data_IF_314398632293
#
_entry.id   IF_314398632293
#
_cell.length_a   1.000
_cell.length_b   1.000
_cell.length_c   1.000
_cell.angle_alpha   90.00
_cell.angle_beta   90.00
_cell.angle_gamma   90.00
#
_symmetry.space_group_name_H-M   'P 1'
#
loop_
_entity.id
_entity.type
_entity.pdbx_description
1 polymer ?
#
# COMPACT_ATOMS: atom_id res chain seq x y z
N UNK A 1 -11.87 -4.08 -49.07
CA UNK A 1 -10.61 -4.88 -48.16
C UNK A 1 -11.11 -4.84 -47.14
N UNK A 2 -11.76 -5.91 -46.28
CA UNK A 2 -12.18 -6.66 -45.73
C UNK A 2 -12.31 -6.50 -44.09
N UNK A 3 -12.99 -6.21 -43.55
CA UNK A 3 -12.42 -6.00 -42.48
C UNK A 3 -12.85 -7.26 -41.35
N UNK A 4 -12.11 -8.01 -42.12
CA UNK A 4 -12.24 -9.48 -41.73
C UNK A 4 -10.69 -9.69 -40.78
N UNK A 5 -9.71 -9.42 -41.94
CA UNK A 5 -8.50 -9.62 -41.87
C UNK A 5 -7.81 -8.44 -40.68
N UNK A 6 -8.49 -7.48 -40.22
CA UNK A 6 -7.76 -6.68 -39.04
C UNK A 6 -7.70 -7.70 -37.83
N UNK A 7 -8.69 -8.93 -37.21
CA UNK A 7 -9.01 -8.89 -36.25
C UNK A 7 -8.20 -10.64 -36.09
N UNK A 8 -6.88 -10.66 -37.07
CA UNK A 8 -6.43 -11.90 -36.79
C UNK A 8 -4.92 -11.82 -36.14
N UNK A 9 -4.75 -10.65 -35.83
CA UNK A 9 -3.51 -10.27 -35.43
C UNK A 9 -3.38 -10.07 -33.98
N UNK A 10 -4.47 -10.33 -33.22
CA UNK A 10 -5.29 -10.17 -31.90
C UNK A 10 -4.96 -11.58 -31.09
N UNK A 11 -4.65 -12.44 -31.81
CA UNK A 11 -4.61 -13.53 -31.12
C UNK A 11 -3.17 -14.23 -30.44
N UNK A 12 -2.18 -12.86 -29.66
CA UNK A 12 -1.59 -13.87 -29.23
C UNK A 12 -1.92 -14.47 -27.84
N UNK A 13 -1.18 -16.22 -28.00
CA UNK A 13 -1.60 -16.57 -27.06
C UNK A 13 -2.26 -16.76 -25.92
N UNK A 14 -4.10 -16.60 -25.64
CA UNK A 14 -4.46 -16.47 -23.98
C UNK A 14 -3.86 -17.51 -23.54
N UNK A 15 -3.79 -17.06 -22.39
CA UNK A 15 -3.05 -17.67 -20.75
C UNK A 15 -3.87 -19.12 -20.90
N UNK A 16 -3.23 -19.86 -21.27
CA UNK A 16 -3.75 -21.41 -20.74
C UNK A 16 -2.60 -22.23 -20.00
N UNK A 17 -1.79 -21.45 -18.61
CA UNK A 17 -1.44 -21.75 -17.47
C UNK A 17 -2.27 -22.56 -17.11
N UNK A 18 -1.88 -24.21 -17.05
CA UNK A 18 -2.74 -25.00 -16.05
C UNK A 18 -3.09 -25.40 -15.27
N UNK A 19 -4.35 -24.46 -14.54
CA UNK A 19 -4.72 -23.93 -13.30
C UNK A 19 -5.51 -25.37 -12.76
N UNK A 20 -5.18 -26.46 -12.96
CA UNK A 20 -5.41 -27.37 -12.13
C UNK A 20 -4.17 -28.35 -12.01
N UNK A 21 -2.75 -27.80 -11.85
CA UNK A 21 -1.53 -28.52 -10.94
C UNK A 21 -1.88 -28.69 -9.82
N UNK A 22 -1.72 -29.50 -8.78
CA UNK A 22 -1.86 -30.10 -7.90
C UNK A 22 -1.71 -29.02 -6.73
N UNK A 23 -0.31 -28.80 -6.92
CA UNK A 23 0.97 -28.07 -6.23
C UNK A 23 0.25 -26.97 -6.45
N UNK A 24 -0.10 -25.82 -7.25
CA UNK A 24 -0.88 -24.81 -7.03
C UNK A 24 -1.97 -24.65 -6.25
N UNK A 25 -3.10 -25.60 -6.60
CA UNK A 25 -3.98 -25.56 -5.98
C UNK A 25 -3.22 -25.90 -3.90
N UNK A 26 -2.57 -26.25 -3.73
CA UNK A 26 -2.21 -26.57 -2.05
C UNK A 26 -2.02 -25.54 -1.61
N UNK A 27 -1.05 -24.88 -2.32
CA UNK A 27 -0.30 -23.39 -1.98
C UNK A 27 -1.02 -22.51 -2.41
N UNK A 28 -2.27 -21.94 -3.18
CA UNK A 28 -2.96 -21.10 -3.52
C UNK A 28 -4.08 -21.42 -1.78
N UNK A 29 -4.40 -22.75 -1.71
CA UNK A 29 -5.21 -23.19 -0.77
C UNK A 29 -4.14 -22.74 0.89
N UNK A 30 -2.97 -22.95 0.83
CA UNK A 30 -2.04 -22.62 2.02
C UNK A 30 -2.17 -21.29 2.34
N UNK A 31 -1.92 -20.54 1.04
CA UNK A 31 -1.41 -18.92 1.04
C UNK A 31 -2.96 -18.56 1.52
N UNK A 32 -4.03 -19.01 1.22
CA UNK A 32 -5.55 -18.96 2.03
C UNK A 32 -5.87 -18.68 3.12
N UNK A 33 -5.20 -19.91 3.67
CA UNK A 33 -5.27 -20.48 5.03
C UNK A 33 -4.35 -19.52 6.34
N UNK A 34 -3.09 -19.14 5.66
CA UNK A 34 -2.02 -18.81 6.14
C UNK A 34 -1.83 -17.14 6.38
N UNK A 35 -3.00 -16.46 5.28
CA UNK A 35 -3.05 -14.57 5.63
C UNK A 35 -3.31 -14.76 7.06
N UNK A 36 -3.39 -15.29 8.07
CA UNK A 36 -3.41 -15.09 9.15
C UNK A 36 -2.35 -15.78 10.31
N UNK A 37 -1.78 -16.17 9.87
CA UNK A 37 -0.23 -17.23 10.45
C UNK A 37 1.31 -16.67 10.36
N UNK A 38 1.68 -16.11 11.36
CA UNK A 38 3.40 -16.03 11.01
C UNK A 38 3.89 -17.17 10.62
N UNK A 39 3.85 -18.48 9.55
CA UNK A 39 4.36 -19.44 9.46
C UNK A 39 5.17 -19.55 8.16
N UNK A 40 6.50 -19.22 8.39
CA UNK A 40 7.77 -19.23 7.40
C UNK A 40 7.81 -20.61 6.93
N UNK A 41 7.78 -20.82 5.37
CA UNK A 41 7.98 -21.61 4.56
C UNK A 41 9.64 -22.26 5.74
N UNK A 42 9.29 -23.78 5.49
CA UNK A 42 10.76 -24.28 5.57
C UNK A 42 11.80 -24.11 4.50
N UNK A 43 13.36 -24.02 4.56
CA UNK A 43 14.04 -24.04 3.52
C UNK A 43 13.86 -25.30 2.23
N UNK A 44 13.52 -26.78 3.07
CA UNK A 44 13.37 -27.46 2.19
C UNK A 44 12.01 -27.24 1.42
N UNK A 45 10.73 -26.77 2.09
CA UNK A 45 9.53 -26.73 1.05
C UNK A 45 9.50 -25.18 -0.14
N UNK A 46 10.54 -24.18 0.23
CA UNK A 46 10.89 -23.60 -0.77
C UNK A 46 11.56 -23.97 -1.74
N UNK A 47 12.66 -24.66 -1.52
CA UNK A 47 13.72 -25.44 -2.99
C UNK A 47 12.45 -26.70 -3.27
N UNK A 48 11.68 -27.16 -2.61
CA UNK A 48 10.75 -27.83 -3.67
C UNK A 48 9.75 -27.15 -4.47
N UNK A 49 9.36 -26.18 -4.15
CA UNK A 49 8.60 -25.31 -4.81
C UNK A 49 9.46 -24.54 -5.92
N UNK A 50 10.36 -24.49 -5.60
CA UNK A 50 11.32 -23.48 -6.29
C UNK A 50 11.82 -24.56 -7.81
N UNK A 51 11.88 -26.06 -7.67
CA UNK A 51 12.09 -26.78 -8.34
C UNK A 51 10.54 -27.44 -9.05
N UNK A 52 9.47 -27.46 -8.90
CA UNK A 52 8.49 -28.12 -9.05
C UNK A 52 7.64 -26.88 -9.65
N UNK A 53 8.07 -25.34 -9.92
CA UNK A 53 7.09 -24.53 -10.62
C UNK A 53 8.15 -24.04 -11.44
N UNK A 54 9.39 -24.68 -11.88
CA UNK A 54 10.20 -23.97 -13.01
C UNK A 54 11.03 -22.88 -12.57
N UNK A 55 11.02 -22.09 -11.61
CA UNK A 55 11.73 -20.70 -10.92
C UNK A 55 13.01 -20.96 -11.59
N UNK A 56 13.20 -19.92 -12.38
CA UNK A 56 14.51 -19.69 -12.79
C UNK A 56 14.82 -18.33 -12.31
N UNK A 57 14.10 -17.33 -11.30
CA UNK A 57 14.79 -16.40 -11.15
C UNK A 57 13.81 -16.13 -9.79
N UNK A 58 14.68 -15.46 -8.82
CA UNK A 58 14.10 -15.00 -7.14
C UNK A 58 14.47 -13.90 -7.43
N UNK A 59 13.17 -12.54 -7.18
CA UNK A 59 13.37 -11.25 -7.24
C UNK A 59 13.23 -11.30 -5.17
N UNK A 60 14.60 -10.94 -4.70
CA UNK A 60 14.53 -10.59 -3.39
C UNK A 60 14.13 -8.99 -3.33
N UNK A 61 12.57 -8.76 -3.07
CA UNK A 61 12.18 -7.56 -2.94
C UNK A 61 12.41 -6.74 -1.53
N UNK A 62 12.46 -5.13 -1.66
CA UNK A 62 12.56 -4.19 -0.21
C UNK A 62 11.94 -2.94 -0.63
N UNK A 63 11.47 -2.40 -0.22
CA UNK A 63 10.90 -0.75 -0.35
C UNK A 63 12.04 0.29 -0.23
N UNK A 64 12.46 1.82 -0.40
CA UNK A 64 12.92 2.58 -0.05
C UNK A 64 12.05 3.56 0.72
N UNK A 65 12.71 4.38 1.37
CA UNK A 65 12.27 5.08 2.10
C UNK A 65 10.92 5.99 1.95
N UNK A 66 11.00 6.09 0.17
CA UNK A 66 9.71 6.57 -0.31
C UNK A 66 8.57 5.63 -0.77
N UNK A 67 9.01 4.38 -0.42
CA UNK A 67 7.90 3.13 -0.38
C UNK A 67 7.70 2.65 -1.77
N UNK A 68 8.68 3.02 -2.48
CA UNK A 68 9.07 2.22 -4.15
C UNK A 68 9.76 0.68 -4.01
N UNK A 69 9.50 -0.13 -4.31
CA UNK A 69 9.94 -1.22 -4.37
C UNK A 69 11.31 -1.53 -5.27
N UNK A 70 11.80 -2.01 -4.97
CA UNK A 70 13.27 -2.33 -5.42
C UNK A 70 13.30 -3.84 -5.23
N UNK A 71 13.89 -4.43 -6.27
CA UNK A 71 14.82 -5.95 -5.96
C UNK A 71 15.82 -6.37 -6.39
N UNK A 72 16.38 -7.44 -6.27
CA UNK A 72 17.48 -7.81 -6.32
C UNK A 72 17.22 -9.45 -7.29
N UNK A 73 17.59 -9.90 -8.42
CA UNK A 73 17.36 -11.25 -8.97
C UNK A 73 18.52 -12.13 -8.86
N UNK A 74 17.90 -13.15 -7.96
CA UNK A 74 18.80 -14.09 -7.96
C UNK A 74 18.99 -15.51 -8.95
N UNK A 75 19.67 -16.23 -9.08
CA UNK A 75 19.09 -17.50 -9.69
C UNK A 75 19.01 -18.38 -8.25
N UNK A 76 18.08 -19.38 -8.52
CA UNK A 76 18.07 -20.82 -7.94
C UNK A 76 19.03 -20.96 -7.03
N UNK A 77 19.83 -21.42 -7.72
CA UNK A 77 21.65 -22.09 -7.28
C UNK A 77 21.84 -20.83 -5.65
N UNK A 78 21.59 -19.98 -5.52
CA UNK A 78 22.00 -18.84 -5.00
C UNK A 78 21.06 -18.66 -3.67
N UNK A 79 19.79 -19.28 -3.92
CA UNK A 79 18.88 -19.83 -2.75
C UNK A 79 19.57 -19.71 -1.47
N UNK A 80 19.78 -20.86 -1.18
CA UNK A 80 20.80 -20.97 0.12
C UNK A 80 21.78 -20.22 0.45
N UNK A 81 22.25 -19.38 0.17
CA UNK A 81 23.18 -18.33 0.19
C UNK A 81 22.38 -17.05 0.97
N UNK A 82 21.41 -16.37 -0.08
CA UNK A 82 20.54 -16.10 -0.01
C UNK A 82 19.85 -15.91 1.74
N UNK A 83 19.08 -17.39 1.90
CA UNK A 83 18.16 -17.71 2.84
C UNK A 83 19.64 -17.72 4.61
N UNK A 84 20.69 -18.03 4.29
CA UNK A 84 21.55 -18.15 5.06
C UNK A 84 22.47 -17.27 5.84
N UNK A 85 22.67 -16.02 4.33
CA UNK A 85 23.70 -15.36 4.92
C UNK A 85 22.90 -13.65 4.24
N UNK A 86 21.71 -13.71 3.78
CA UNK A 86 21.42 -12.45 2.78
C UNK A 86 22.18 -12.75 1.93
N UNK A 87 21.75 -11.37 0.90
CA UNK A 87 22.56 -10.90 -0.54
C UNK A 87 22.88 -9.44 -0.22
N UNK A 88 24.14 -9.48 -0.25
CA UNK A 88 24.51 -8.20 0.35
C UNK A 88 24.24 -6.84 -1.25
N UNK A 89 23.81 -5.99 -0.89
CA UNK A 89 23.85 -4.72 -2.03
C UNK A 89 24.48 -3.46 -1.62
N UNK A 90 24.92 -2.38 -2.46
CA UNK A 90 25.52 -1.05 -2.31
C UNK A 90 24.09 -0.35 -2.11
N UNK A 91 23.93 0.25 -0.43
CA UNK A 91 22.81 1.21 0.13
C UNK A 91 23.51 2.34 -0.51
N UNK A 92 24.36 2.83 -0.64
CA UNK A 92 24.92 4.23 -0.78
C UNK A 92 23.88 5.02 -2.25
N UNK A 93 23.49 4.02 -3.00
CA UNK A 93 22.83 4.40 -4.35
C UNK A 93 21.40 4.31 -4.21
N UNK A 94 20.96 4.08 -2.80
CA UNK A 94 19.60 4.68 -2.43
C UNK A 94 19.14 5.74 -1.29
N UNK A 95 18.83 6.42 -1.67
CA UNK A 95 18.40 8.01 -1.08
C UNK A 95 18.11 7.63 0.46
N UNK A 96 18.72 8.16 1.73
CA UNK A 96 18.13 7.96 3.08
C UNK A 96 18.71 6.69 3.65
N UNK A 97 19.70 5.80 3.02
CA UNK A 97 20.40 4.69 3.28
C UNK A 97 21.62 4.25 3.96
N UNK A 98 22.00 6.10 3.78
CA UNK A 98 23.55 5.78 4.25
C UNK A 98 24.67 6.64 2.94
N UNK A 99 25.92 6.71 3.15
CA UNK A 99 26.59 7.21 2.40
C UNK A 99 27.90 5.95 1.88
N UNK A 100 28.82 6.04 1.46
CA UNK A 100 29.74 5.22 0.42
C UNK A 100 30.61 4.88 1.32
N UNK A 101 30.61 5.04 2.32
CA UNK A 101 31.66 4.45 3.71
C UNK A 101 31.61 3.36 4.25
N UNK A 102 29.91 3.16 4.82
CA UNK A 102 29.77 2.23 4.98
C UNK A 102 28.34 1.78 4.08
N UNK A 103 28.58 1.35 3.47
CA UNK A 103 27.54 1.15 2.31
C UNK A 103 26.74 -0.37 1.97
N UNK A 104 27.63 -1.27 2.72
CA UNK A 104 27.18 -3.01 2.48
C UNK A 104 25.86 -3.19 3.21
N UNK A 105 24.49 -3.65 3.37
CA UNK A 105 23.88 -4.12 3.54
C UNK A 105 23.40 -5.28 2.87
N UNK A 106 22.60 -6.14 3.55
CA UNK A 106 22.10 -7.39 3.19
C UNK A 106 20.67 -7.83 3.37
N UNK A 107 19.78 -7.90 2.02
CA UNK A 107 18.69 -8.53 1.86
C UNK A 107 18.33 -9.50 2.56
N UNK A 108 17.52 -10.19 3.66
CA UNK A 108 17.28 -10.98 4.25
C UNK A 108 16.04 -11.19 4.06
N UNK A 109 15.96 -12.75 3.27
CA UNK A 109 14.82 -12.79 2.41
C UNK A 109 13.67 -13.33 3.95
N UNK A 110 12.49 -13.29 3.82
CA UNK A 110 11.23 -13.31 4.38
C UNK A 110 10.21 -14.58 3.70
N UNK A 111 10.53 -15.48 4.22
CA UNK A 111 10.08 -16.76 3.29
C UNK A 111 8.49 -16.57 3.41
N UNK A 112 7.64 -15.91 4.16
CA UNK A 112 6.27 -15.80 4.24
C UNK A 112 5.85 -15.15 3.05
N UNK A 113 6.68 -14.61 2.40
CA UNK A 113 6.39 -13.97 1.34
C UNK A 113 6.41 -14.66 0.22
N UNK A 114 6.99 -15.64 -0.13
CA UNK A 114 7.60 -15.87 -1.07
C UNK A 114 5.78 -16.16 -2.72
N UNK A 115 6.23 -15.86 -3.28
CA UNK A 115 4.87 -15.68 -4.32
C UNK A 115 6.01 -15.44 -6.07
N UNK A 116 4.76 -16.29 -6.98
CA UNK A 116 5.26 -16.08 -8.09
C UNK A 116 4.59 -14.72 -9.00
N UNK A 117 5.04 -14.17 -9.87
CA UNK A 117 4.90 -13.46 -10.63
C UNK A 117 3.97 -13.79 -12.00
N UNK A 118 2.70 -13.66 -11.86
CA UNK A 118 2.05 -14.56 -12.96
C UNK A 118 2.29 -13.49 -14.10
N UNK A 119 2.32 -12.26 -14.28
CA UNK A 119 2.77 -11.84 -15.63
C UNK A 119 3.76 -11.97 -16.39
N UNK A 120 5.29 -13.05 -15.96
CA UNK A 120 6.09 -13.34 -16.20
C UNK A 120 5.37 -14.58 -17.12
N UNK A 121 6.68 -15.23 -17.78
CA UNK A 121 6.55 -15.96 -18.71
C UNK A 121 5.98 -17.49 -18.17
N UNK A 122 5.57 -18.33 -18.04
CA UNK A 122 5.03 -19.66 -18.01
C UNK A 122 6.92 -20.10 -17.92
N UNK A 123 6.62 -20.52 -18.92
CA UNK A 123 8.86 -20.89 -19.24
C UNK A 123 9.64 -19.98 -18.75
N UNK A 124 9.92 -20.37 -17.55
CA UNK A 124 11.42 -19.65 -16.70
C UNK A 124 10.67 -18.69 -15.92
N UNK A 125 9.80 -19.24 -14.70
CA UNK A 125 9.20 -19.03 -14.09
C UNK A 125 10.15 -17.64 -13.48
N UNK A 126 9.39 -17.00 -12.62
CA UNK A 126 10.01 -15.65 -11.65
C UNK A 126 9.07 -15.77 -10.30
N UNK A 127 9.67 -15.70 -9.17
CA UNK A 127 9.32 -15.61 -8.03
C UNK A 127 9.56 -14.46 -7.16
N UNK A 128 9.25 -14.22 -6.50
CA UNK A 128 9.57 -13.00 -5.43
C UNK A 128 9.10 -13.34 -3.73
N UNK A 129 10.21 -12.41 -3.21
CA UNK A 129 9.99 -12.55 -1.75
C UNK A 129 10.76 -11.39 -1.12
N UNK A 130 9.92 -10.77 -0.07
CA UNK A 130 10.12 -9.49 0.47
C UNK A 130 11.14 -9.78 1.45
N UNK A 131 11.90 -9.20 1.67
CA UNK A 131 12.90 -9.09 2.45
C UNK A 131 13.30 -7.64 3.34
N UNK A 132 13.84 -8.61 4.27
CA UNK A 132 14.12 -7.67 5.91
C UNK A 132 15.34 -7.20 5.62
N UNK A 133 15.81 -5.47 5.60
CA UNK A 133 17.38 -5.24 5.63
C UNK A 133 17.98 -4.90 6.90
N UNK A 134 19.49 -6.14 6.52
CA UNK A 134 20.41 -6.15 7.90
C UNK A 134 21.52 -5.79 7.11
N UNK A 135 22.37 -5.44 8.75
CA UNK A 135 24.17 -5.02 8.57
C UNK A 135 25.42 -5.77 8.14
N UNK A 136 25.87 -5.76 8.22
CA UNK A 136 27.11 -7.10 7.88
C UNK A 136 27.12 -8.12 9.69
N UNK A 137 26.64 -6.83 10.19
CA UNK A 137 26.65 -8.01 11.55
C UNK A 137 25.65 -8.58 12.17
N UNK A 138 24.53 -8.67 10.97
CA UNK A 138 23.17 -9.02 11.25
C UNK A 138 22.15 -8.46 12.11
N UNK A 139 22.53 -7.00 13.02
CA UNK A 139 21.34 -6.59 13.01
C UNK A 139 20.65 -5.70 11.96
N UNK A 140 19.37 -5.57 12.41
CA UNK A 140 18.19 -4.97 11.55
C UNK A 140 18.86 -3.69 11.09
N UNK A 141 18.65 -3.23 9.40
CA UNK A 141 18.91 -2.10 9.60
C UNK A 141 17.54 -0.51 10.11
N UNK A 142 18.09 0.37 10.74
CA UNK A 142 17.15 1.06 11.35
C UNK A 142 16.17 2.05 10.01
N UNK A 143 16.53 1.91 9.09
CA UNK A 143 15.60 2.61 8.22
C UNK A 143 15.14 2.10 7.65
N UNK A 144 14.97 0.13 7.66
CA UNK A 144 14.02 -0.63 6.65
C UNK A 144 12.52 0.11 7.66
N UNK A 145 11.82 0.60 6.55
CA UNK A 145 10.58 0.66 6.63
C UNK A 145 9.67 -0.61 7.39
N UNK A 146 9.97 -1.60 6.70
CA UNK A 146 9.13 -2.92 6.85
C UNK A 146 9.48 -3.31 8.58
N UNK A 147 10.87 -3.48 8.61
CA UNK A 147 10.93 -3.60 9.67
C UNK A 147 10.35 -2.52 11.48
N UNK A 148 10.51 -1.29 10.93
CA UNK A 148 9.66 -0.52 11.65
C UNK A 148 8.24 -0.63 11.97
N UNK A 149 7.57 -1.28 10.84
CA UNK A 149 6.16 -1.35 11.15
C UNK A 149 6.05 -2.79 12.14
N UNK A 150 7.07 -3.90 11.48
CA UNK A 150 7.30 -4.82 12.84
C UNK A 150 7.31 -4.49 13.90
N UNK A 151 8.33 -3.55 14.32
CA UNK A 151 8.35 -3.11 15.74
C UNK A 151 6.90 -2.77 16.34
N UNK A 152 6.79 -2.01 15.22
CA UNK A 152 5.07 -1.43 15.93
C UNK A 152 4.18 -2.30 16.15
N UNK A 153 3.85 -3.36 15.16
CA UNK A 153 3.16 -4.40 15.56
C UNK A 153 3.58 -5.22 16.89
N UNK A 154 4.84 -5.94 16.99
CA UNK A 154 5.06 -6.24 18.32
C UNK A 154 4.52 -5.12 19.31
N UNK A 155 4.96 -4.27 19.63
CA UNK A 155 4.61 -3.36 20.80
C UNK A 155 3.18 -3.31 20.83
N UNK A 156 2.47 -3.56 19.95
CA UNK A 156 0.85 -3.35 19.96
C UNK A 156 0.20 -4.91 20.22
N UNK A 157 1.21 -6.00 20.30
CA UNK A 157 0.68 -7.13 20.57
C UNK A 157 1.46 -7.51 22.28
N UNK A 158 2.26 -6.53 22.66
CA UNK A 158 2.89 -6.50 23.85
C UNK A 158 2.16 -6.10 24.90
N UNK A 159 1.00 -5.12 24.41
CA UNK A 159 0.22 -4.06 25.05
C UNK A 159 -1.56 -5.09 24.71
N UNK A 160 -1.39 -6.38 24.14
CA UNK A 160 -2.68 -7.10 24.06
C UNK A 160 -3.25 -6.67 23.10
N UNK A 161 -2.95 -5.45 22.04
CA UNK A 161 -3.68 -5.37 20.76
C UNK A 161 -3.04 -5.99 19.73
N UNK A 162 -4.20 -6.06 18.92
CA UNK A 162 -4.04 -6.39 17.39
C UNK A 162 -4.42 -5.78 16.59
N UNK A 163 -4.01 -5.23 15.62
CA UNK A 163 -4.52 -4.49 14.27
C UNK A 163 -4.43 -4.87 13.21
N UNK A 164 -5.32 -5.00 11.99
CA UNK A 164 -5.38 -5.05 10.72
C UNK A 164 -6.04 -4.02 10.43
N UNK A 165 -5.22 -3.74 8.61
CA UNK A 165 -5.40 -2.48 8.31
C UNK A 165 -6.09 -3.19 6.31
N UNK A 166 -6.77 -2.33 6.19
CA UNK A 166 -7.04 -2.61 4.41
C UNK A 166 -6.86 -1.48 3.67
N UNK A 167 -6.87 -1.07 2.93
CA UNK A 167 -6.45 0.34 1.48
C UNK A 167 -7.63 -0.04 0.40
N UNK A 168 -7.89 0.72 0.26
CA UNK A 168 -8.90 1.39 -0.61
C UNK A 168 -7.85 2.76 -1.61
N UNK A 169 -7.80 2.17 -2.76
CA UNK A 169 -6.42 2.46 -3.35
C UNK A 169 -6.92 3.07 -4.75
N UNK A 170 -6.82 4.37 -5.25
CA UNK A 170 -7.18 4.57 -6.80
C UNK A 170 -6.26 5.36 -7.45
N UNK A 171 -6.18 5.26 -8.84
CA UNK A 171 -5.49 5.15 -9.68
C UNK A 171 -6.00 5.73 -11.09
N UNK A 172 -5.09 6.83 -12.56
CA UNK A 172 -5.89 6.81 -12.94
C UNK A 172 -5.00 6.01 -14.27
N UNK A 173 -5.62 5.89 -15.27
CA UNK A 173 -5.21 5.08 -16.31
C UNK A 173 -5.03 5.67 -17.59
N UNK A 174 -4.17 5.84 -18.38
CA UNK A 174 -3.63 7.04 -19.46
C UNK A 174 -3.29 6.60 -20.76
N UNK A 175 -3.76 7.02 -21.70
CA UNK A 175 -3.20 6.64 -23.09
C UNK A 175 -1.30 6.76 -23.10
N UNK A 176 -1.03 5.98 -23.97
CA UNK A 176 0.36 6.32 -24.40
C UNK A 176 0.49 6.64 -25.81
N UNK A 177 1.92 7.24 -26.12
CA UNK A 177 1.88 7.76 -27.32
C UNK A 177 2.27 6.58 -28.34
N UNK A 178 2.61 7.15 -29.69
CA UNK A 178 2.78 6.39 -30.54
C UNK A 178 4.38 5.81 -30.37
N UNK A 179 4.93 6.33 -29.45
CA UNK A 179 6.40 5.88 -29.04
C UNK A 179 6.19 5.34 -27.97
N UNK A 180 5.15 4.57 -27.77
CA UNK A 180 5.00 4.18 -25.91
C UNK A 180 5.29 4.74 -24.98
N UNK A 181 5.07 5.88 -24.88
CA UNK A 181 5.55 7.28 -23.49
C UNK A 181 3.96 7.23 -22.66
N UNK A 182 4.37 7.82 -21.47
CA UNK A 182 2.93 8.24 -20.96
C UNK A 182 2.25 9.33 -21.45
N UNK A 183 1.27 9.45 -21.57
CA UNK A 183 0.68 10.67 -21.75
C UNK A 183 -0.36 11.36 -20.77
N UNK A 184 -0.95 12.62 -20.26
CA UNK A 184 -1.67 13.38 -19.91
C UNK A 184 -3.64 12.58 -20.45
N UNK A 185 -3.60 11.89 -21.41
CA UNK A 185 -4.88 11.73 -21.89
C UNK A 185 -5.31 10.61 -21.39
N UNK A 186 -6.72 11.07 -20.74
CA UNK A 186 -7.38 9.60 -20.24
C UNK A 186 -7.78 8.59 -20.90
N UNK A 187 -8.15 7.37 -20.54
CA UNK A 187 -8.02 6.32 -21.37
C UNK A 187 -9.76 6.51 -21.90
N UNK A 188 -10.49 7.03 -20.82
CA UNK A 188 -11.99 6.95 -21.15
C UNK A 188 -12.14 8.51 -20.61
N UNK A 189 -13.69 8.54 -19.96
CA UNK A 189 -14.20 9.54 -19.83
C UNK A 189 -15.66 9.78 -19.16
N UNK A 190 -15.76 7.94 -18.74
CA UNK A 190 -16.90 7.90 -18.18
C UNK A 190 -16.78 8.85 -16.49
N UNK A 191 -17.90 8.23 -15.76
CA UNK A 191 -18.23 8.79 -14.54
C UNK A 191 -17.64 7.33 -13.22
N UNK A 192 -18.70 8.16 -12.27
CA UNK A 192 -18.62 7.40 -10.80
C UNK A 192 -19.47 6.08 -11.14
N UNK A 193 -18.81 4.87 -11.30
CA UNK A 193 -19.50 3.32 -11.27
C UNK A 193 -20.33 3.22 -12.36
N UNK A 194 -19.84 4.14 -13.26
CA UNK A 194 -20.25 3.93 -15.42
C UNK A 194 -19.82 2.31 -15.78
N UNK A 195 -20.33 1.88 -16.26
CA UNK A 195 -19.95 0.50 -16.76
C UNK A 195 -19.65 0.68 -18.63
N UNK A 196 -18.89 -0.56 -19.24
CA UNK A 196 -18.56 -0.77 -20.58
C UNK A 196 -20.30 -0.42 -21.42
N UNK A 197 -19.99 0.98 -22.46
CA UNK A 197 -18.94 0.96 -22.99
C UNK A 197 -18.15 2.23 -22.94
N UNK A 198 -18.91 3.09 -22.13
CA UNK A 198 -18.16 4.49 -21.84
C UNK A 198 -16.93 3.72 -20.59
N UNK A 199 -17.07 3.15 -19.53
CA UNK A 199 -16.05 2.42 -18.95
C UNK A 199 -15.22 1.72 -19.53
N UNK A 200 -13.84 1.97 -20.07
CA UNK A 200 -13.09 1.16 -21.08
C UNK A 200 -12.30 0.14 -20.27
N UNK A 201 -12.02 0.95 -18.73
CA UNK A 201 -11.10 0.45 -18.00
C UNK A 201 -11.50 -1.03 -17.29
N UNK A 202 -12.63 -1.03 -17.69
CA UNK A 202 -13.34 -2.53 -17.12
C UNK A 202 -12.31 -3.78 -17.18
N UNK A 203 -11.82 -4.21 -18.28
CA UNK A 203 -11.29 -5.72 -18.72
C UNK A 203 -9.50 -5.01 -17.69
N UNK A 204 -9.13 -3.83 -17.92
CA UNK A 204 -7.99 -3.49 -16.67
C UNK A 204 -8.73 -3.81 -16.11
N UNK A 205 -9.19 -3.23 -14.61
CA UNK A 205 -9.35 -3.54 -13.63
C UNK A 205 -9.82 -5.03 -13.20
N UNK A 206 -10.80 -5.86 -14.55
CA UNK A 206 -10.82 -7.12 -14.47
C UNK A 206 -9.51 -8.38 -14.11
N UNK A 207 -8.23 -8.07 -15.03
CA UNK A 207 -6.66 -8.66 -15.26
C UNK A 207 -6.48 -7.91 -13.93
N UNK A 208 -6.39 -6.70 -13.74
CA UNK A 208 -5.42 -6.89 -12.18
C UNK A 208 -6.33 -7.63 -11.06
N UNK A 209 -7.31 -7.46 -10.58
CA UNK A 209 -8.20 -8.56 -9.88
C UNK A 209 -7.80 -10.28 -9.88
N UNK A 210 -8.07 -10.37 -10.92
CA UNK A 210 -7.49 -11.82 -11.16
C UNK A 210 -6.14 -12.07 -11.15
N UNK A 211 -5.10 -11.28 -11.07
CA UNK A 211 -3.35 -11.24 -10.89
C UNK A 211 -3.69 -11.17 -9.47
N UNK A 212 -4.02 -10.13 -9.04
CA UNK A 212 -4.02 -10.21 -7.23
C UNK A 212 -4.41 -11.44 -6.64
N UNK A 213 -5.74 -11.89 -7.31
CA UNK A 213 -6.16 -13.67 -6.77
C UNK A 213 -4.95 -14.76 -6.73
N UNK A 214 -4.44 -14.55 -7.87
CA UNK A 214 -3.23 -15.27 -8.45
C UNK A 214 -2.13 -15.35 -7.45
N UNK A 215 -1.95 -13.74 -7.00
CA UNK A 215 -1.07 -13.62 -5.71
C UNK A 215 -1.03 -13.94 -4.24
N UNK A 216 -2.42 -14.09 -4.08
CA UNK A 216 -3.16 -14.63 -2.62
C UNK A 216 -3.95 -13.36 -2.27
N UNK A 217 -4.20 -12.24 -2.90
CA UNK A 217 -4.68 -11.18 -3.09
C UNK A 217 -5.80 -11.09 -2.91
N UNK A 218 -6.79 -10.77 -1.73
CA UNK A 218 -8.81 -10.86 -2.48
C UNK A 218 -8.62 -9.78 -2.54
N UNK A 219 -9.58 -9.20 -3.60
CA UNK A 219 -10.35 -7.88 -4.30
C UNK A 219 -11.23 -8.32 -3.60
N UNK A 220 -12.13 -7.32 -3.19
CA UNK A 220 -13.33 -7.06 -2.57
C UNK A 220 -14.48 -6.18 -3.36
N UNK A 221 -13.90 -5.11 -4.32
CA UNK A 221 -14.76 -4.56 -5.47
C UNK A 221 -13.78 -4.25 -5.70
N UNK A 222 -14.17 -3.49 -7.21
CA UNK A 222 -13.71 -2.76 -8.32
C UNK A 222 -14.51 -1.72 -9.10
N UNK A 223 -14.22 -0.88 -9.24
CA UNK A 223 -14.78 0.15 -10.32
C UNK A 223 -14.62 1.99 -10.42
N UNK A 224 -15.02 1.81 -12.14
CA UNK A 224 -14.82 3.21 -12.30
C UNK A 224 -15.22 4.06 -11.24
N UNK A 225 -14.12 5.29 -11.02
CA UNK A 225 -14.28 6.53 -10.16
C UNK A 225 -14.95 8.17 -10.83
N UNK A 226 -14.76 9.06 -10.17
CA UNK A 226 -15.52 10.16 -10.47
C UNK A 226 -14.94 10.90 -11.69
N UNK A 227 -13.25 10.76 -12.01
CA UNK A 227 -12.56 11.52 -12.11
C UNK A 227 -12.40 10.51 -13.87
N UNK A 228 -11.82 11.18 -15.35
CA UNK A 228 -11.90 10.71 -16.45
C UNK A 228 -10.46 9.58 -16.74
N UNK A 229 -10.89 8.21 -16.50
CA UNK A 229 -9.91 6.85 -16.95
C UNK A 229 -9.60 6.66 -15.17
N UNK A 230 -10.06 7.13 -14.19
CA UNK A 230 -9.85 6.95 -12.69
C UNK A 230 -10.66 5.65 -12.73
N UNK A 231 -9.99 5.26 -11.63
CA UNK A 231 -10.28 3.60 -10.96
C UNK A 231 -9.71 3.73 -9.87
N UNK A 232 -10.88 2.56 -8.92
CA UNK A 232 -10.66 1.96 -7.79
C UNK A 232 -10.73 0.74 -7.57
N UNK A 233 -10.15 0.13 -6.80
CA UNK A 233 -9.86 -1.61 -6.64
C UNK A 233 -9.60 -1.56 -4.95
N UNK A 234 -10.46 -2.09 -3.94
CA UNK A 234 -10.41 -2.38 -3.18
C UNK A 234 -10.25 -4.14 -2.49
N UNK A 235 -9.54 -4.05 -1.28
CA UNK A 235 -9.05 -5.66 -1.30
C UNK A 235 -9.32 -5.92 -0.16
N UNK A 236 -9.46 -7.39 0.70
CA UNK A 236 -9.34 -7.18 1.96
C UNK A 236 -8.56 -7.19 2.87
N UNK A 237 -8.94 -6.62 4.29
CA UNK A 237 -7.81 -6.36 5.20
C UNK A 237 -6.88 -7.24 5.48
N UNK A 238 -5.98 -6.98 6.15
CA UNK A 238 -4.92 -8.05 6.86
C UNK A 238 -4.49 -7.88 7.99
N UNK A 239 -3.25 -8.59 8.57
CA UNK A 239 -2.22 -7.84 9.63
C UNK A 239 -1.52 -6.89 9.38
N UNK A 240 -1.05 -6.12 10.10
CA UNK A 240 -0.44 -4.63 9.24
C UNK A 240 0.93 -5.29 8.21
N UNK A 241 1.74 -6.11 8.29
CA UNK A 241 3.07 -6.10 7.93
C UNK A 241 2.37 -6.69 6.73
N UNK A 242 1.22 -7.73 6.30
CA UNK A 242 0.68 -8.18 5.25
C UNK A 242 -0.07 -7.09 4.21
N UNK A 243 -1.17 -6.27 5.10
CA UNK A 243 -1.62 -5.23 4.13
C UNK A 243 -0.41 -4.40 3.77
N UNK A 244 0.24 -4.11 4.17
CA UNK A 244 2.04 -3.13 4.06
C UNK A 244 2.28 -3.87 2.36
N UNK A 245 2.67 -5.22 2.85
CA UNK A 245 3.08 -5.76 1.49
C UNK A 245 1.86 -6.00 -0.15
N UNK A 246 0.76 -6.05 0.39
CA UNK A 246 -0.20 -6.11 -0.08
C UNK A 246 -0.30 -4.95 -0.93
N UNK A 247 -0.27 -3.94 -0.36
CA UNK A 247 -0.37 -2.05 -0.99
C UNK A 247 0.68 -1.71 -1.76
N UNK A 248 2.39 -2.32 -1.38
CA UNK A 248 2.98 -2.33 -2.43
C UNK A 248 3.16 -3.33 -3.64
N UNK A 249 2.75 -4.65 -3.32
CA UNK A 249 2.11 -5.47 -4.27
C UNK A 249 1.26 -4.82 -5.45
N UNK A 250 0.31 -4.02 -4.74
CA UNK A 250 -0.81 -3.67 -5.48
C UNK A 250 -0.78 -3.16 -6.38
N UNK A 251 0.24 -1.58 -6.05
CA UNK A 251 0.48 -0.82 -7.26
C UNK A 251 1.69 -1.32 -8.18
N UNK A 252 2.61 -2.68 -7.83
CA UNK A 252 3.01 -3.06 -9.39
C UNK A 252 2.46 -3.84 -10.09
N UNK A 253 1.56 -4.36 -9.76
CA UNK A 253 0.61 -5.38 -10.21
C UNK A 253 -0.07 -4.52 -10.95
N UNK A 254 -0.67 -3.04 -11.14
CA UNK A 254 -1.26 -2.30 -11.71
C UNK A 254 -0.69 -1.99 -12.95
N UNK A 255 0.66 -1.45 -12.56
CA UNK A 255 1.71 -0.65 -13.56
C UNK A 255 2.01 -1.98 -14.11
N UNK A 256 2.31 -3.42 -14.06
CA UNK A 256 2.61 -4.00 -15.32
C UNK A 256 1.50 -4.44 -15.69
N UNK A 257 0.01 -4.60 -15.28
CA UNK A 257 -1.03 -4.94 -16.63
C UNK A 257 -1.56 -4.01 -16.81
N UNK A 258 -1.09 -2.85 -16.89
CA UNK A 258 -1.58 -1.20 -17.35
C UNK A 258 -0.51 -1.24 -18.46
N UNK A 259 0.60 -1.50 -18.77
CA UNK A 259 1.92 -1.67 -19.41
C UNK A 259 1.25 -2.34 -20.77
N UNK A 260 0.75 -3.61 -19.84
CA UNK A 260 0.46 -5.22 -21.02
C UNK A 260 -0.42 -4.81 -21.75
N UNK A 261 -1.59 -3.80 -21.67
CA UNK A 261 -2.91 -3.44 -21.87
C UNK A 261 -2.49 -1.48 -22.76
N UNK A 262 -1.48 -1.48 -22.97
CA UNK A 262 -1.00 -0.85 -23.73
C UNK A 262 -1.20 0.89 -23.02
N UNK A 263 -1.16 0.80 -21.42
CA UNK A 263 -1.94 2.08 -20.49
C UNK A 263 -0.64 2.31 -19.76
N UNK A 264 -0.45 3.71 -19.00
CA UNK A 264 -0.12 3.92 -18.07
C UNK A 264 -0.60 4.42 -16.96
N UNK A 265 -0.51 3.57 -16.16
CA UNK A 265 -1.23 3.59 -14.48
C UNK A 265 -0.03 4.93 -13.66
N UNK A 266 -0.91 5.83 -13.00
CA UNK A 266 -0.62 7.24 -12.19
C UNK A 266 -1.47 7.05 -11.20
N UNK A 267 -0.70 6.53 -10.15
CA UNK A 267 -0.50 6.87 -8.69
C UNK A 267 -0.55 8.14 -8.54
N UNK A 268 -0.24 8.92 -9.09
CA UNK A 268 -0.51 10.92 -8.35
C UNK A 268 -0.91 11.17 -7.65
N UNK A 269 -0.88 11.78 -6.27
CA UNK A 269 -2.37 12.46 -5.81
C UNK A 269 -2.93 13.30 -6.26
N UNK A 270 -2.58 14.13 -7.38
CA UNK A 270 -3.44 14.64 -8.43
C UNK A 270 -3.03 15.07 -9.68
N UNK A 271 -3.12 13.90 -10.78
CA UNK A 271 -2.71 13.17 -12.18
C UNK A 271 -3.62 14.67 -13.24
N UNK A 272 -4.71 15.45 -12.78
CA UNK A 272 -5.19 16.38 -13.59
C UNK A 272 -5.60 17.29 -12.73
N UNK A 273 -5.22 18.48 -12.98
CA UNK A 273 -5.51 19.61 -12.73
C UNK A 273 -7.35 19.99 -13.02
N UNK A 274 -7.91 20.26 -11.95
CA UNK A 274 -9.28 20.37 -11.84
C UNK A 274 -10.55 19.50 -11.77
N UNK A 275 -9.57 18.20 -11.76
CA UNK A 275 -10.28 16.97 -11.89
C UNK A 275 -10.21 16.35 -10.10
N UNK A 276 -10.89 14.97 -10.06
CA UNK A 276 -10.40 14.41 -8.66
C UNK A 276 -8.78 14.03 -8.77
N UNK A 277 -8.56 13.73 -7.40
CA UNK A 277 -7.17 13.58 -7.02
C UNK A 277 -7.62 11.94 -6.58
N UNK A 278 -6.54 10.93 -6.59
CA UNK A 278 -6.08 9.84 -6.27
C UNK A 278 -5.92 10.10 -4.72
N UNK A 279 -7.16 8.93 -3.73
CA UNK A 279 -6.39 8.98 -1.88
C UNK A 279 -6.08 7.22 -2.40
N UNK A 280 -5.87 7.39 -0.79
CA UNK A 280 -5.60 5.41 -0.54
C UNK A 280 -5.87 5.70 0.92
N UNK A 281 -7.39 5.44 1.01
CA UNK A 281 -7.79 5.50 2.01
C UNK A 281 -7.70 4.03 2.93
N UNK A 282 -6.97 4.31 4.50
CA UNK A 282 -6.84 3.40 5.29
C UNK A 282 -8.05 3.10 6.07
N UNK A 283 -8.13 1.77 6.27
CA UNK A 283 -9.62 1.23 7.01
C UNK A 283 -8.58 0.75 8.16
N UNK A 284 -8.72 0.96 9.23
CA UNK A 284 -8.16 0.55 10.55
C UNK A 284 -9.57 -0.31 11.89
N UNK A 285 -8.74 -1.04 12.13
CA UNK A 285 -9.59 -2.16 13.02
C UNK A 285 -8.65 -2.93 13.71
N UNK A 286 -8.90 -2.87 15.24
CA UNK A 286 -8.06 -3.25 16.17
C UNK A 286 -9.23 -3.90 17.58
N UNK A 287 -8.47 -5.16 17.97
CA UNK A 287 -9.20 -5.99 19.16
C UNK A 287 -8.21 -5.78 20.13
N UNK A 288 -8.77 -5.92 21.04
CA UNK A 288 -7.98 -6.11 22.63
C UNK A 288 -8.19 -7.44 23.30
N UNK A 289 -6.90 -7.94 23.85
CA UNK A 289 -7.24 -9.43 24.26
C UNK A 289 -8.11 -9.75 25.35
N UNK A 290 -8.34 -8.35 26.21
CA UNK A 290 -9.45 -8.73 27.05
C UNK A 290 -10.76 -8.30 26.76
N UNK A 291 -11.08 -7.93 25.46
CA UNK A 291 -12.40 -7.50 24.54
C UNK A 291 -12.63 -6.89 25.02
N UNK A 292 -12.03 -5.35 25.35
CA UNK A 292 -12.46 -4.35 25.01
C UNK A 292 -12.18 -3.73 23.63
N UNK A 293 -13.35 -2.60 23.88
CA UNK A 293 -13.02 -1.64 22.81
C UNK A 293 -12.20 -0.28 22.58
N UNK A 294 -11.17 -0.97 22.14
CA UNK A 294 -10.23 0.35 21.74
C UNK A 294 -10.18 1.33 20.86
N UNK A 295 -11.02 0.88 20.15
CA UNK A 295 -11.32 1.72 18.94
C UNK A 295 -11.39 3.06 18.94
N UNK A 296 -12.31 3.87 20.26
CA UNK A 296 -12.68 5.17 20.45
C UNK A 296 -10.77 5.83 21.22
N UNK A 297 -10.16 4.81 21.45
CA UNK A 297 -9.00 5.47 22.11
C UNK A 297 -8.18 5.75 20.98
N UNK A 298 -8.01 4.60 20.12
CA UNK A 298 -7.40 4.68 19.09
C UNK A 298 -7.23 5.66 17.67
N UNK A 299 -8.93 5.98 17.43
CA UNK A 299 -9.32 7.22 16.50
C UNK A 299 -8.81 8.34 17.76
N UNK A 300 -9.20 8.49 18.84
CA UNK A 300 -8.55 9.61 19.44
C UNK A 300 -6.87 10.18 19.55
N UNK A 301 -6.54 9.11 19.46
CA UNK A 301 -4.55 8.51 19.50
C UNK A 301 -4.03 9.69 17.61
N UNK A 302 -4.77 8.98 16.90
CA UNK A 302 -4.84 8.92 15.78
C UNK A 302 -4.66 10.91 15.49
N UNK A 303 -6.00 11.32 15.77
CA UNK A 303 -6.38 12.63 15.36
C UNK A 303 -5.38 13.39 16.19
N UNK A 304 -5.28 13.27 17.69
CA UNK A 304 -4.08 14.24 18.20
C UNK A 304 -2.96 14.38 17.52
N UNK A 305 -2.30 13.10 16.87
CA UNK A 305 -0.89 13.22 16.01
C UNK A 305 -1.51 13.01 14.67
N UNK A 306 -2.15 13.52 13.91
CA UNK A 306 -2.45 13.54 12.43
C UNK A 306 -1.87 14.52 11.59
N UNK A 307 -1.47 15.54 12.27
CA UNK A 307 -0.88 16.79 12.01
C UNK A 307 0.30 16.74 11.60
N UNK A 308 1.21 16.06 12.31
CA UNK A 308 2.59 15.84 12.38
C UNK A 308 2.82 14.74 11.81
N UNK A 309 2.33 13.51 11.46
CA UNK A 309 2.38 12.58 10.16
C UNK A 309 1.77 12.40 8.92
N UNK A 310 1.25 13.62 8.58
CA UNK A 310 0.52 14.29 7.40
C UNK A 310 1.68 14.21 6.39
N UNK A 311 3.40 14.68 6.30
CA UNK A 311 4.27 14.16 5.58
C UNK A 311 4.14 13.01 5.37
N UNK A 312 4.34 12.02 6.15
CA UNK A 312 4.15 10.42 5.88
C UNK A 312 3.34 9.84 5.01
N UNK A 313 2.28 10.46 4.88
CA UNK A 313 0.48 10.16 4.58
C UNK A 313 0.50 10.65 2.91
N UNK A 314 1.39 12.24 3.01
CA UNK A 314 1.13 13.02 1.60
C UNK A 314 2.39 13.98 1.66
N UNK A 315 3.36 12.97 0.73
CA UNK A 315 4.76 13.34 0.85
C UNK A 315 5.38 13.97 -0.13
N UNK A 316 3.93 14.54 -0.86
CA UNK A 316 4.51 15.39 -2.22
C UNK A 316 3.48 17.01 -2.41
N UNK A 317 4.04 17.89 -2.81
CA UNK A 317 3.66 19.30 -2.92
C UNK A 317 2.40 18.85 -3.53
N UNK A 318 1.82 17.92 -4.51
CA UNK A 318 0.59 17.85 -5.56
C UNK A 318 -0.42 17.15 -4.22
N UNK A 319 -0.04 16.40 -3.15
CA UNK A 319 -0.75 15.56 -1.98
C UNK A 319 -1.68 16.77 -1.51
N UNK A 320 -1.34 18.24 -1.11
CA UNK A 320 -1.69 19.08 -0.68
C UNK A 320 -3.17 19.66 -1.64
N UNK A 321 -2.63 20.03 -2.77
CA UNK A 321 -3.81 20.04 -4.11
C UNK A 321 -5.22 19.29 -3.60
N UNK A 322 -4.85 17.90 -2.91
CA UNK A 322 -6.43 17.34 -2.91
C UNK A 322 -7.27 18.12 -1.75
N UNK A 323 -6.29 18.71 -0.42
CA UNK A 323 -7.36 18.43 0.46
C UNK A 323 -8.18 19.99 0.38
N UNK A 324 -9.53 19.38 1.41
CA UNK A 324 -10.77 20.20 0.65
C UNK A 324 -11.55 20.21 -0.03
N UNK A 325 -11.29 19.10 -1.21
CA UNK A 325 -11.54 19.14 -2.33
C UNK A 325 -13.06 17.90 -1.74
N UNK A 326 -13.51 17.23 -2.80
CA UNK A 326 -14.23 16.39 -2.84
C UNK A 326 -13.72 15.15 -2.67
N UNK A 327 -13.84 14.20 -1.44
CA UNK A 327 -12.87 13.05 -1.47
C UNK A 327 -12.03 13.42 -0.14
N UNK A 328 -11.31 14.67 -0.46
CA UNK A 328 -9.98 14.38 0.36
C UNK A 328 -10.39 16.17 1.58
N UNK A 329 -10.63 15.16 2.87
CA UNK A 329 -10.91 15.89 4.06
C UNK A 329 -9.50 16.99 4.51
N UNK A 330 -9.78 18.12 4.93
CA UNK A 330 -9.03 18.60 5.49
C UNK A 330 -8.98 19.31 6.88
N UNK A 331 -10.39 18.90 7.27
CA UNK A 331 -10.70 19.48 9.15
C UNK A 331 -9.76 18.37 10.06
N UNK A 332 -9.35 17.88 11.07
CA UNK A 332 -9.40 17.05 11.88
C UNK A 332 -10.76 16.59 12.70
N UNK A 333 -11.48 15.77 12.10
CA UNK A 333 -12.37 15.47 12.62
C UNK A 333 -12.91 13.63 12.22
N UNK A 334 -14.12 13.46 13.17
CA UNK A 334 -14.43 11.82 12.89
C UNK A 334 -16.48 11.88 12.95
N UNK A 335 -16.93 11.03 12.55
CA UNK A 335 -17.81 11.03 12.23
C UNK A 335 -18.39 9.42 11.82
N UNK A 336 -19.66 9.00 11.80
CA UNK A 336 -20.13 8.12 11.57
C UNK A 336 -20.78 8.55 10.05
N UNK A 337 -20.43 7.45 8.92
CA UNK A 337 -21.42 7.74 7.63
C UNK A 337 -20.98 8.69 6.66
N UNK A 338 -20.54 9.84 7.53
CA UNK A 338 -19.97 11.17 6.71
C UNK A 338 -18.94 11.19 6.06
N UNK A 339 -18.56 11.37 4.48
CA UNK A 339 -17.41 11.32 3.95
C UNK A 339 -16.60 12.53 3.82
N UNK A 340 -16.87 13.54 4.17
CA UNK A 340 -16.38 15.17 4.66
C UNK A 340 -15.65 14.85 5.80
N UNK A 341 -15.48 14.06 6.37
CA UNK A 341 -14.45 14.28 7.97
C UNK A 341 -13.30 12.92 7.71
N UNK A 342 -11.98 13.61 8.08
CA UNK A 342 -11.05 13.01 7.80
C UNK A 342 -11.39 11.46 8.31
N UNK A 343 -11.53 11.50 9.85
CA UNK A 343 -11.95 9.97 10.15
C UNK A 343 -13.42 9.28 9.74
N UNK A 344 -14.17 8.39 8.92
CA UNK A 344 -14.76 7.85 8.65
C UNK A 344 -15.61 6.92 9.25
N UNK A 345 -16.52 6.36 10.34
CA UNK A 345 -16.94 5.03 10.31
C UNK A 345 -18.05 4.53 9.60
N UNK A 346 -18.10 3.86 8.72
CA UNK A 346 -18.74 3.27 7.71
C UNK A 346 -19.69 2.33 8.01
N UNK A 347 -20.93 2.30 7.89
CA UNK A 347 -21.63 1.11 8.31
C UNK A 347 -21.44 0.02 7.80
N UNK A 348 -21.30 -0.49 9.15
CA UNK A 348 -21.04 -2.04 9.26
C UNK A 348 -21.20 -2.72 10.45
N UNK A 349 -21.29 -3.79 10.41
CA UNK A 349 -21.61 -4.58 11.57
C UNK A 349 -20.45 -5.87 11.59
N UNK A 350 -20.50 -6.62 13.17
CA UNK A 350 -19.64 -7.87 13.09
C UNK A 350 -18.28 -6.88 12.73
N UNK A 351 -17.74 -8.22 12.04
CA UNK A 351 -15.87 -8.07 11.75
C UNK A 351 -15.56 -7.08 10.86
N UNK A 352 -16.81 -6.44 10.32
CA UNK A 352 -16.72 -5.63 9.08
C UNK A 352 -16.29 -3.78 9.80
N UNK A 353 -16.48 -3.68 11.09
CA UNK A 353 -16.77 -1.98 11.90
C UNK A 353 -15.28 -2.08 11.73
N UNK A 354 -14.75 -0.73 11.06
CA UNK A 354 -13.68 -0.13 11.20
C UNK A 354 -13.79 1.46 11.17
N UNK A 355 -12.30 1.85 11.07
CA UNK A 355 -12.41 3.38 11.24
C UNK A 355 -11.52 3.53 9.59
N UNK A 356 -11.94 4.82 8.96
CA UNK A 356 -11.33 4.47 7.53
C UNK A 356 -10.83 6.68 7.51
N UNK A 357 -9.52 6.25 7.61
CA UNK A 357 -8.79 7.43 7.36
C UNK A 357 -8.61 7.65 6.06
N UNK A 358 -8.82 9.09 5.79
CA UNK A 358 -9.03 9.20 4.25
C UNK A 358 -8.14 10.60 3.84
N UNK A 359 -7.48 11.01 4.39
CA UNK A 359 -6.46 11.80 3.88
C UNK A 359 -5.16 11.55 3.05
N UNK A 360 -4.60 10.33 3.50
CA UNK A 360 -3.71 9.54 2.74
C UNK A 360 -3.81 9.35 1.31
N UNK A 361 -2.57 9.27 0.33
CA UNK A 361 -2.30 9.39 -0.90
C UNK A 361 -1.53 8.08 -1.14
N UNK A 362 -1.56 7.38 -2.58
CA UNK A 362 -1.21 6.26 -2.85
C UNK A 362 0.71 6.66 -3.14
N UNK A 363 0.98 7.38 -2.92
CA UNK A 363 2.24 7.43 -2.84
C UNK A 363 3.23 7.59 -1.52
N UNK A 364 2.28 7.31 -0.67
CA UNK A 364 2.07 7.08 0.94
C UNK A 364 3.55 5.94 0.99
N UNK A 365 4.21 5.82 1.97
CA UNK A 365 4.83 4.11 2.10
C UNK A 365 4.18 3.42 3.02
N UNK A 366 3.30 2.63 3.07
CA UNK A 366 2.49 1.92 3.27
C UNK A 366 3.27 1.22 4.95
N UNK A 367 4.07 1.43 5.20
CA UNK A 367 4.96 0.36 5.99
C UNK A 367 4.95 1.46 6.85
N UNK A 368 5.28 2.90 6.87
CA UNK A 368 5.82 3.74 7.56
C UNK A 368 4.31 4.42 7.74
N UNK A 369 3.09 4.48 6.96
CA UNK A 369 1.69 4.87 7.41
C UNK A 369 0.91 3.88 8.35
N UNK A 370 0.93 2.48 8.24
CA UNK A 370 1.07 1.70 9.24
C UNK A 370 1.58 1.97 10.97
N UNK A 371 3.00 1.92 11.00
CA UNK A 371 3.61 1.98 11.51
C UNK A 371 2.92 3.31 12.66
N UNK A 372 3.14 4.39 12.09
CA UNK A 372 2.86 5.78 12.75
C UNK A 372 1.11 5.57 13.55
N UNK A 373 0.49 5.15 12.29
CA UNK A 373 -1.00 4.65 13.16
C UNK A 373 -1.26 3.88 13.82
N UNK A 374 -0.80 2.97 14.34
CA UNK A 374 -0.22 2.35 15.41
C UNK A 374 -0.32 2.78 16.70
N UNK A 375 1.45 3.26 16.43
CA UNK A 375 1.91 4.15 17.39
C UNK A 375 0.76 5.36 17.68
N UNK A 376 0.11 5.95 17.13
CA UNK A 376 -0.69 7.00 17.65
C UNK A 376 -2.11 6.15 18.33
N UNK A 377 -2.25 5.30 17.82
CA UNK A 377 -3.60 4.32 18.63
C UNK A 377 -3.12 3.65 19.30
N UNK A 378 -1.91 3.55 19.81
CA UNK A 378 -1.29 2.77 21.50
C UNK A 378 -1.05 4.11 22.27
N UNK A 379 -0.68 5.47 22.16
CA UNK A 379 -0.48 6.55 22.64
C UNK A 379 -1.81 7.09 22.68
N UNK A 380 -2.96 7.14 22.11
CA UNK A 380 -4.16 6.87 22.62
C UNK A 380 -4.77 6.46 23.70
N UNK A 381 -4.69 4.94 23.40
CA UNK A 381 -4.60 3.75 24.74
C UNK A 381 -4.00 3.91 25.98
N UNK A 382 -2.22 4.37 26.36
CA UNK A 382 -1.43 4.70 27.03
C UNK A 382 -1.90 5.89 27.63
N UNK A 383 -2.58 6.86 26.88
CA UNK A 383 -3.28 8.28 27.94
C UNK A 383 -4.64 8.09 27.84
N UNK A 384 -5.27 7.05 28.06
CA UNK A 384 -6.74 7.50 27.76
C UNK A 384 -7.07 8.20 27.02
N UNK A 385 -6.68 8.57 25.58
CA UNK A 385 -6.83 10.12 25.17
C UNK A 385 -8.46 10.18 25.02
N UNK A 386 -9.23 10.91 25.62
CA UNK A 386 -10.75 11.10 25.33
C UNK A 386 -11.21 11.27 23.69
N UNK A 387 -12.10 10.32 22.94
CA UNK A 387 -12.48 10.98 21.81
C UNK A 387 -13.48 11.99 21.66
N UNK A 388 -13.02 12.97 20.87
CA UNK A 388 -13.68 14.53 20.85
C UNK A 388 -14.91 13.89 20.37
N UNK A 389 -15.95 14.81 20.73
CA UNK A 389 -17.20 14.68 19.89
C UNK A 389 -17.37 14.92 18.21
N UNK A 390 -18.55 13.86 17.88
CA UNK A 390 -18.42 13.20 16.85
C UNK A 390 -18.84 14.81 16.04
N UNK A 391 -18.16 15.09 14.75
CA UNK A 391 -18.51 16.06 14.09
C UNK A 391 -19.79 15.78 13.03
N UNK A 392 -21.12 15.56 13.32
CA UNK A 392 -22.06 15.74 12.24
C UNK A 392 -21.88 17.01 11.57
N UNK A 393 -21.29 17.27 10.58
CA UNK A 393 -21.17 18.20 9.94
C UNK A 393 -20.87 18.09 8.75
N UNK A 394 -21.90 18.13 7.34
CA UNK A 394 -20.81 18.30 5.80
C UNK A 394 -20.05 19.64 5.39
N UNK A 395 -18.92 19.38 5.95
CA UNK A 395 -17.83 20.12 5.68
C UNK A 395 -17.39 20.90 4.04
N UNK A 396 -18.18 20.11 3.14
CA UNK A 396 -18.34 20.88 1.83
C UNK A 396 -19.34 22.19 1.85
N UNK A 397 -20.24 22.20 2.69
CA UNK A 397 -21.39 23.04 2.43
C UNK A 397 -21.40 23.87 3.68
N UNK A 398 -20.81 23.33 4.68
CA UNK A 398 -20.86 24.26 6.62
C UNK A 398 -20.15 26.05 5.87
N UNK A 399 -20.82 26.47 7.23
CA UNK A 399 -20.02 28.12 6.84
C UNK A 399 -18.81 28.44 6.89
N UNK A 400 -18.29 29.29 6.81
CA UNK A 400 -16.70 29.46 7.23
C UNK A 400 -16.48 29.52 8.76
N UNK A 401 -17.62 30.05 9.45
CA UNK A 401 -17.51 30.07 11.18
C UNK A 401 -17.78 29.04 11.57
N UNK A 402 -18.45 27.66 11.12
CA UNK A 402 -18.50 26.60 11.29
C UNK A 402 -16.77 25.87 11.57
N UNK A 403 -16.41 25.82 10.01
CA UNK A 403 -15.14 25.65 10.03
C UNK A 403 -14.17 25.88 10.41
N UNK A 404 -14.20 26.96 11.20
CA UNK A 404 -12.99 27.72 11.93
C UNK A 404 -12.82 27.47 13.04
N UNK A 405 -14.29 26.45 13.70
CA UNK A 405 -13.84 25.42 15.28
C UNK A 405 -12.95 24.45 14.57
N UNK A 406 -12.80 24.13 13.37
CA UNK A 406 -12.31 22.78 13.50
C UNK A 406 -10.42 23.54 13.14
N UNK A 407 -9.56 22.08 14.02
CA UNK A 407 -8.27 22.55 13.28
C UNK A 407 -7.80 21.57 12.04
N UNK A 408 -6.87 21.95 11.06
CA UNK A 408 -6.85 21.80 9.80
C UNK A 408 -5.21 20.83 9.86
N UNK A 409 -5.30 19.96 9.30
CA UNK A 409 -4.15 19.74 8.31
C UNK A 409 -3.53 20.54 8.00
N UNK A 410 -2.29 20.41 7.51
CA UNK A 410 -1.16 21.13 7.11
C UNK A 410 -1.19 21.71 5.43
N UNK A 411 -1.53 23.19 5.11
CA UNK A 411 -2.04 23.15 3.66
C UNK A 411 -0.99 23.36 2.63
N UNK A 412 0.54 23.05 2.95
CA UNK A 412 1.47 22.65 2.24
C UNK A 412 2.37 21.52 2.68
N UNK A 413 3.52 21.44 1.79
CA UNK A 413 4.23 20.06 2.27
C UNK A 413 5.08 20.47 3.29
N UNK A 414 5.52 22.13 2.89
CA UNK A 414 7.00 22.80 3.93
C UNK A 414 6.28 23.00 5.81
N UNK A 415 4.85 23.40 5.56
CA UNK A 415 4.23 22.98 6.67
C UNK A 415 4.18 21.99 7.22
N UNK A 416 3.99 20.80 6.34
CA UNK A 416 3.88 19.53 6.89
C UNK A 416 5.46 18.83 7.67
N UNK A 417 6.49 19.33 6.77
CA UNK A 417 7.69 18.92 7.46
C UNK A 417 8.34 19.75 8.34
N UNK A 418 7.64 20.66 8.43
CA UNK A 418 7.80 21.74 10.56
C UNK A 418 7.32 21.15 11.02
N UNK A 419 6.07 20.86 10.90
CA UNK A 419 5.68 19.74 11.79
C UNK A 419 6.06 18.52 12.53
N UNK A 420 6.39 17.88 11.16
CA UNK A 420 7.20 16.51 11.65
C UNK A 420 8.47 16.63 12.10
N UNK A 421 9.07 17.73 11.67
CA UNK A 421 10.59 18.50 12.10
C UNK A 421 9.92 18.51 13.98
N UNK A 422 9.88 18.89 14.26
CA UNK A 422 9.60 19.86 15.34
C UNK A 422 8.59 18.83 16.77
N UNK A 423 8.50 17.41 15.78
CA UNK A 423 7.67 16.53 16.73
C UNK A 423 8.66 15.81 17.95
N UNK A 424 7.81 15.92 19.08
CA UNK A 424 8.99 14.83 19.96
C UNK A 424 8.36 13.30 20.09
N UNK A 425 6.79 13.34 19.45
CA UNK A 425 6.12 11.80 19.18
C UNK A 425 7.31 11.10 18.00
N UNK A 426 7.62 12.00 17.01
CA UNK A 426 8.56 11.58 15.57
C UNK A 426 9.37 10.91 15.98
N UNK A 427 10.42 12.02 16.79
CA UNK A 427 11.82 11.73 17.08
C UNK A 427 12.14 10.66 18.09
N UNK A 428 11.02 10.49 19.03
CA UNK A 428 11.34 9.04 19.85
C UNK A 428 10.63 7.86 19.46
N UNK A 429 9.97 7.92 18.10
CA UNK A 429 9.41 6.35 17.57
C UNK A 429 10.44 6.42 15.95
N UNK A 430 10.79 7.33 15.61
CA UNK A 430 11.55 7.12 14.46
C UNK A 430 13.25 7.21 14.38
N UNK A 431 13.82 6.74 13.32
CA UNK A 431 15.44 6.38 13.12
C UNK A 431 15.67 8.04 12.94
N UNK A 432 16.97 8.79 13.45
CA UNK A 432 16.87 10.18 12.58
C UNK A 432 16.93 10.08 11.50
N UNK A 433 17.50 8.99 11.02
CA UNK A 433 17.99 9.29 8.96
C UNK A 433 16.36 9.26 8.37
N UNK A 434 15.52 8.77 8.99
CA UNK A 434 13.95 8.55 8.75
C UNK A 434 13.39 9.86 8.78
N UNK A 435 13.40 9.95 10.06
CA UNK A 435 12.50 11.57 10.21
C UNK A 435 13.40 12.63 9.14
N UNK A 436 14.58 12.57 9.32
CA UNK A 436 15.45 13.76 8.90
C UNK A 436 14.93 13.63 6.89
N UNK A 437 14.81 12.19 6.45
CA UNK A 437 14.56 12.20 4.95
C UNK A 437 12.95 12.67 4.57
N UNK A 438 11.87 12.58 5.89
CA UNK A 438 10.68 13.34 4.89
C UNK A 438 11.06 14.50 5.27
N UNK A 439 11.76 14.92 6.35
CA UNK A 439 11.28 16.66 7.24
C UNK A 439 12.24 17.70 6.19
N UNK A 440 13.28 17.26 5.25
CA UNK A 440 14.11 18.22 4.01
C UNK A 440 13.59 17.88 3.13
#
# INVERSE_FOLDING_TARGET
MDFIEAASLLDGPLYRGDPDSSSNRQMYAANRERQGSDMQYSKEEIRQYVAEEDIKFIRLAFCDLSGRQKNISIHPDELDRALQYGIAFDASAIPGFGDEVRSDLFLQPDTSTLCLLPWRPDHGRVARMFCGIVRPDGTPFEADARQLLRQAVREAEDMGVTFAFGTEMEFYLFQRDELGEPTKQPYDHAGYMDIAPEDKGENVRREICLTLEQMGIRPECSHHEQGPGQNEIDFRYSRPLTAADNAVTFRTVVDSVAVRSGLAADFSPKPISGQPGNGMHINISAKSADGADVMPLIIAGILAHIREMTVFLNTVDASYLRFGGSKAPRYISWSSENRSQLIRIPAAQGEYRRAELRSPDPLCNPYLAFALLIYAGLDGIRRALPLPAAADINFFTASQQVKERFETLPATLPQARALAAGSPFLAELLPPAVLEYYTK
#
